data_IF_994376643858
#
_entry.id   IF_994376643858
#
_cell.length_a   1.000
_cell.length_b   1.000
_cell.length_c   1.000
_cell.angle_alpha   90.00
_cell.angle_beta   90.00
_cell.angle_gamma   90.00
#
_symmetry.space_group_name_H-M   'P 1'
#
loop_
_entity.id
_entity.type
_entity.pdbx_description
1 polymer ?
#
# COMPACT_ATOMS: atom_id res chain seq x y z
N UNK A 1 -18.90 46.23 35.49
CA UNK A 1 -19.18 44.95 35.61
C UNK A 1 -19.60 44.24 34.15
N UNK A 2 -20.65 44.46 33.42
CA UNK A 2 -20.73 44.17 32.52
C UNK A 2 -20.21 44.38 30.97
N UNK A 3 -19.66 44.94 30.70
CA UNK A 3 -18.44 45.14 29.71
C UNK A 3 -16.94 44.47 30.00
N UNK A 4 -16.63 44.08 31.41
CA UNK A 4 -15.50 43.07 31.21
C UNK A 4 -16.25 41.65 31.05
N UNK A 5 -17.39 41.54 31.39
CA UNK A 5 -17.98 39.78 31.21
C UNK A 5 -18.11 39.84 29.89
N UNK A 6 -18.42 40.88 28.88
CA UNK A 6 -18.34 40.71 27.46
C UNK A 6 -17.12 40.52 27.40
N UNK A 7 -16.02 41.18 27.09
CA UNK A 7 -14.64 41.36 26.88
C UNK A 7 -14.25 39.51 27.63
N UNK A 8 -13.97 39.14 28.27
CA UNK A 8 -13.83 37.64 28.74
C UNK A 8 -15.03 36.70 27.66
N UNK A 9 -16.37 36.66 27.97
CA UNK A 9 -16.83 35.92 26.74
C UNK A 9 -16.38 36.19 24.95
N UNK A 10 -16.32 37.32 24.87
CA UNK A 10 -15.79 37.39 23.34
C UNK A 10 -14.24 36.98 23.02
N UNK A 11 -13.29 36.86 24.24
CA UNK A 11 -12.21 36.20 24.34
C UNK A 11 -12.12 34.71 24.11
N UNK A 12 -12.75 34.11 25.52
CA UNK A 12 -13.24 32.60 25.10
C UNK A 12 -13.97 31.92 24.01
N UNK A 13 -14.88 32.94 23.18
CA UNK A 13 -15.89 32.30 22.25
C UNK A 13 -14.67 32.46 20.85
N UNK A 14 -14.27 33.80 20.38
CA UNK A 14 -13.24 33.58 19.47
C UNK A 14 -12.00 33.04 19.70
N UNK A 15 -11.57 32.77 20.75
CA UNK A 15 -9.95 32.49 20.66
C UNK A 15 -10.35 31.15 21.80
N UNK A 16 -10.64 31.07 22.82
CA UNK A 16 -10.55 29.34 23.02
C UNK A 16 -11.24 28.54 22.92
N UNK A 17 -12.39 28.66 22.13
CA UNK A 17 -13.34 27.21 21.64
C UNK A 17 -13.25 27.28 20.20
N UNK A 18 -11.61 28.68 19.40
CA UNK A 18 -11.06 27.47 18.19
C UNK A 18 -9.88 27.09 18.57
N UNK A 19 -9.05 27.57 19.48
CA UNK A 19 -8.12 26.40 19.55
C UNK A 19 -8.24 25.51 20.35
N UNK A 20 -9.38 25.58 21.07
CA UNK A 20 -9.50 23.68 22.02
C UNK A 20 -9.94 22.58 20.71
N UNK A 21 -10.85 23.20 19.54
CA UNK A 21 -11.17 22.48 18.55
C UNK A 21 -10.21 22.90 17.47
N UNK A 22 -9.31 23.32 17.26
CA UNK A 22 -8.20 23.09 16.31
C UNK A 22 -6.81 22.41 17.19
N UNK A 23 -6.49 22.07 18.19
CA UNK A 23 -5.88 21.28 18.58
C UNK A 23 -6.75 20.12 18.69
N UNK A 24 -8.07 19.62 19.11
CA UNK A 24 -8.57 18.02 18.69
C UNK A 24 -8.48 17.67 17.36
N UNK A 25 -8.68 18.73 16.30
CA UNK A 25 -8.93 18.18 15.10
C UNK A 25 -7.77 18.38 13.98
N UNK A 26 -6.17 18.21 14.70
CA UNK A 26 -5.06 18.53 13.76
C UNK A 26 -4.47 16.71 14.30
N UNK A 27 -4.98 15.95 14.98
CA UNK A 27 -4.45 14.77 15.38
C UNK A 27 -5.27 13.76 14.46
N UNK A 28 -6.11 13.74 13.54
CA UNK A 28 -6.61 12.97 12.35
C UNK A 28 -6.66 13.32 11.47
N UNK A 29 -6.16 11.87 10.54
CA UNK A 29 -6.13 12.76 9.03
C UNK A 29 -7.35 12.08 8.36
N UNK A 30 -8.63 12.46 7.60
CA UNK A 30 -9.69 12.45 7.26
C UNK A 30 -9.38 11.19 6.56
N UNK A 31 -8.51 10.57 5.65
CA UNK A 31 -8.64 9.48 4.85
C UNK A 31 -8.60 8.41 6.21
N UNK A 32 -7.97 8.54 6.99
CA UNK A 32 -7.92 7.00 7.89
C UNK A 32 -9.66 7.25 8.63
N UNK A 33 -9.88 8.64 9.01
CA UNK A 33 -11.82 8.29 9.72
C UNK A 33 -12.64 7.92 8.21
N UNK A 34 -12.08 7.91 7.25
CA UNK A 34 -12.81 7.40 5.81
C UNK A 34 -12.50 5.59 5.83
N UNK A 35 -11.29 5.27 5.80
CA UNK A 35 -11.32 4.22 6.10
C UNK A 35 -11.95 3.69 6.97
N UNK A 36 -11.66 4.06 8.17
CA UNK A 36 -12.71 3.25 9.56
C UNK A 36 -13.98 3.46 9.56
N UNK A 37 -14.77 3.84 8.34
CA UNK A 37 -15.99 4.20 8.03
C UNK A 37 -16.50 2.68 6.74
N UNK A 38 -15.68 2.22 6.20
CA UNK A 38 -15.31 0.97 5.64
C UNK A 38 -15.88 -0.13 6.47
N UNK A 39 -17.21 -0.48 5.73
CA UNK A 39 -18.45 -1.55 6.75
C UNK A 39 -17.27 -2.76 6.50
N UNK A 40 -15.95 -2.99 6.89
CA UNK A 40 -15.40 -4.62 7.18
C UNK A 40 -15.79 -5.02 8.31
N UNK A 41 -16.14 -6.20 8.53
CA UNK A 41 -16.08 -6.93 9.77
C UNK A 41 -14.89 -7.17 10.90
N UNK A 42 -15.50 -6.98 12.15
CA UNK A 42 -13.86 -6.92 12.97
C UNK A 42 -13.55 -8.14 13.05
N UNK A 43 -12.96 -9.06 12.60
CA UNK A 43 -12.31 -9.98 11.73
C UNK A 43 -10.91 -9.65 11.11
N UNK A 44 -11.82 -8.60 10.19
CA UNK A 44 -10.54 -8.23 8.87
C UNK A 44 -9.71 -7.08 9.08
N UNK A 45 -10.48 -6.22 10.52
CA UNK A 45 -9.76 -5.26 10.59
C UNK A 45 -9.10 -5.03 12.18
N UNK A 46 -8.55 -6.38 12.52
CA UNK A 46 -7.65 -6.28 13.73
C UNK A 46 -6.34 -5.55 14.13
N UNK A 47 -6.64 -4.47 14.99
CA UNK A 47 -5.29 -3.74 14.97
C UNK A 47 -4.69 -2.79 13.99
N UNK A 48 -5.47 -2.19 13.67
CA UNK A 48 -5.30 -1.23 12.29
C UNK A 48 -3.11 -0.18 12.92
N UNK A 49 -2.93 -0.34 12.06
CA UNK A 49 -1.32 0.66 12.24
C UNK A 49 -1.58 1.35 10.98
N UNK A 50 -1.69 3.20 11.53
CA UNK A 50 -1.61 4.26 10.56
C UNK A 50 -0.10 4.52 10.31
N UNK A 51 0.66 4.55 9.16
CA UNK A 51 1.63 5.28 9.24
C UNK A 51 1.75 6.62 8.01
N UNK A 52 2.23 7.73 7.77
CA UNK A 52 2.23 8.98 6.92
C UNK A 52 3.19 9.41 6.69
N UNK A 53 3.55 9.31 5.52
CA UNK A 53 4.96 9.28 4.88
C UNK A 53 4.57 10.90 3.91
N UNK A 54 5.90 11.34 3.77
CA UNK A 54 5.75 12.99 2.42
C UNK A 54 5.00 14.17 3.31
N UNK A 55 4.73 14.98 2.56
CA UNK A 55 4.39 16.04 3.17
C UNK A 55 3.04 16.66 2.69
N UNK A 56 2.45 17.13 3.28
CA UNK A 56 1.03 17.52 2.74
C UNK A 56 0.97 18.88 1.49
N UNK A 57 2.28 19.50 1.85
CA UNK A 57 2.36 20.66 0.83
C UNK A 57 3.42 20.17 -0.25
N UNK A 58 3.39 19.12 -0.68
CA UNK A 58 4.49 18.46 -1.71
C UNK A 58 5.60 18.73 -2.19
N UNK A 59 6.58 19.44 -1.08
CA UNK A 59 7.44 20.31 -1.20
C UNK A 59 8.42 19.40 -1.85
N UNK A 60 8.42 17.85 -1.54
CA UNK A 60 9.12 17.07 -1.99
C UNK A 60 8.79 15.73 -2.35
N UNK A 61 8.18 14.76 -1.49
CA UNK A 61 7.40 13.55 -1.53
C UNK A 61 6.05 14.19 -1.43
N UNK A 62 5.35 14.05 -1.56
CA UNK A 62 3.98 14.00 -2.05
C UNK A 62 3.46 13.36 -0.47
N UNK A 63 2.51 13.74 0.22
CA UNK A 63 1.77 12.79 1.32
C UNK A 63 1.11 11.56 0.55
N UNK A 64 1.65 10.46 1.35
CA UNK A 64 1.39 8.93 1.28
C UNK A 64 0.35 8.70 2.47
N UNK A 65 -0.48 7.94 2.48
CA UNK A 65 -1.05 7.68 4.40
C UNK A 65 -1.08 5.86 3.31
N UNK A 66 -0.41 5.00 4.54
CA UNK A 66 -0.68 3.56 4.84
C UNK A 66 -1.27 3.39 5.43
N UNK A 67 -2.30 2.50 5.55
CA UNK A 67 -2.52 1.78 6.50
C UNK A 67 -2.32 -0.04 6.51
N UNK A 68 -1.53 -0.44 7.69
CA UNK A 68 -1.72 -2.11 7.82
C UNK A 68 -2.45 -2.63 8.86
N UNK A 69 -3.34 -3.58 8.67
CA UNK A 69 -5.00 -4.80 9.24
C UNK A 69 -4.29 -5.59 9.40
N UNK A 70 -4.41 -6.50 9.86
CA UNK A 70 -4.06 -7.88 10.35
C UNK A 70 -5.65 -8.17 10.22
N UNK A 71 -6.30 -9.51 9.74
CA UNK A 71 -6.97 -10.37 9.16
C UNK A 71 -6.90 -12.08 9.80
N UNK A 72 -8.25 -12.45 10.64
CA UNK A 72 -7.90 -13.69 10.88
C UNK A 72 -8.16 -14.71 10.15
N UNK A 73 -8.36 -14.39 8.58
CA UNK A 73 -8.96 -14.96 7.90
C UNK A 73 -8.51 -15.18 6.47
N UNK A 74 -8.45 -16.34 5.90
CA UNK A 74 -7.42 -16.01 4.63
C UNK A 74 -7.47 -15.17 3.54
N UNK A 75 -6.63 -14.74 2.53
CA UNK A 75 -6.44 -13.24 2.09
C UNK A 75 -7.24 -13.42 0.92
N UNK A 76 -7.67 -14.44 0.38
CA UNK A 76 -9.02 -14.79 -0.26
C UNK A 76 -9.94 -14.06 0.23
N UNK A 77 -10.76 -14.00 1.41
CA UNK A 77 -11.97 -13.95 1.75
C UNK A 77 -11.86 -12.97 2.30
N UNK A 78 -10.49 -12.27 2.39
CA UNK A 78 -10.55 -11.21 3.41
C UNK A 78 -10.25 -10.06 2.08
N UNK A 79 -9.77 -10.37 0.98
CA UNK A 79 -10.11 -9.46 -0.28
C UNK A 79 -11.28 -8.99 -0.61
N UNK A 80 -12.20 -10.20 -0.99
CA UNK A 80 -13.15 -10.18 -1.36
C UNK A 80 -14.20 -9.22 -0.39
N UNK A 81 -14.34 -9.22 1.06
CA UNK A 81 -14.83 -8.29 1.84
C UNK A 81 -14.32 -7.10 1.50
N UNK A 82 -12.97 -6.39 1.62
CA UNK A 82 -12.20 -5.00 1.62
C UNK A 82 -12.91 -4.32 -0.19
N UNK A 83 -12.52 -5.50 -1.03
CA UNK A 83 -13.23 -5.15 -1.96
C UNK A 83 -15.04 -4.66 -2.24
N UNK A 84 -15.35 -5.87 -0.98
CA UNK A 84 -16.87 -5.41 -1.77
C UNK A 84 -17.50 -3.89 -0.49
N UNK A 85 -16.76 -3.89 0.33
CA UNK A 85 -16.77 -2.67 1.36
C UNK A 85 -16.18 -0.95 0.31
N UNK A 86 -15.43 -1.36 -0.33
CA UNK A 86 -14.64 -0.17 -1.01
C UNK A 86 -15.69 -0.30 -2.16
N UNK A 87 -16.36 -0.77 -2.71
CA UNK A 87 -17.51 -0.66 -3.43
C UNK A 87 -18.89 0.00 -3.13
N UNK A 88 -19.13 -0.26 -1.82
CA UNK A 88 -20.17 -0.16 -1.14
C UNK A 88 -20.22 1.46 -0.71
N UNK A 89 -18.50 1.59 -0.56
CA UNK A 89 -18.58 3.28 -0.16
C UNK A 89 -18.23 3.95 -1.64
N UNK A 90 -18.35 3.40 -2.32
CA UNK A 90 -18.59 4.30 -3.56
C UNK A 90 -16.98 4.32 -4.57
N UNK A 91 -16.25 3.64 -3.55
CA UNK A 91 -15.07 3.39 -4.76
C UNK A 91 -14.68 2.85 -6.15
N UNK A 92 -14.14 3.10 -6.91
CA UNK A 92 -14.44 2.59 -8.50
C UNK A 92 -13.32 1.52 -8.42
N UNK A 93 -13.63 0.36 -9.17
CA UNK A 93 -12.21 -0.38 -9.62
C UNK A 93 -11.03 0.57 -10.60
N UNK A 94 -10.21 0.35 -10.68
CA UNK A 94 -9.21 1.30 -11.81
C UNK A 94 -7.88 0.08 -12.06
N UNK A 95 -7.98 0.18 -13.74
CA UNK A 95 -6.75 -0.39 -14.20
C UNK A 95 -5.87 0.22 -14.95
N UNK A 96 -5.10 1.25 -13.90
CA UNK A 96 -3.97 1.86 -15.03
C UNK A 96 -2.79 0.54 -15.50
N UNK A 97 -2.18 0.84 -16.59
CA UNK A 97 -1.19 0.41 -16.46
C UNK A 97 0.27 -0.15 -16.47
N UNK A 98 0.19 0.51 -15.10
CA UNK A 98 0.97 0.15 -13.73
C UNK A 98 0.19 0.02 -12.56
N UNK A 99 -1.00 -0.79 -12.42
CA UNK A 99 -1.31 -1.43 -11.38
C UNK A 99 -1.07 -2.73 -11.10
N UNK A 100 0.06 -3.33 -10.25
CA UNK A 100 0.93 -4.34 -10.11
C UNK A 100 -0.21 -5.86 -10.49
N UNK A 101 -0.30 -6.47 -11.29
CA UNK A 101 -0.93 -7.78 -11.02
C UNK A 101 0.37 -8.79 -10.68
N UNK A 102 0.54 -8.76 -9.04
CA UNK A 102 0.90 -9.94 -8.60
C UNK A 102 0.16 -10.66 -7.91
N UNK A 103 -0.34 -11.38 -8.49
CA UNK A 103 -1.31 -12.37 -7.68
C UNK A 103 -0.38 -14.05 -6.76
N UNK A 104 0.86 -13.79 -7.11
CA UNK A 104 1.73 -14.88 -6.59
C UNK A 104 1.53 -14.50 -5.20
N UNK A 105 1.63 -13.34 -4.95
CA UNK A 105 1.81 -13.33 -3.33
C UNK A 105 0.52 -12.93 -2.68
N UNK A 106 -0.73 -12.40 -3.03
CA UNK A 106 -1.59 -11.78 -2.68
C UNK A 106 -2.73 -11.32 -3.96
N UNK A 107 -4.32 -10.99 -3.41
CA UNK A 107 -4.96 -10.06 -4.19
C UNK A 107 -4.14 -8.81 -4.29
N UNK A 108 -3.77 -8.17 -5.34
CA UNK A 108 -3.29 -6.96 -5.48
C UNK A 108 -4.49 -5.82 -6.65
N UNK A 109 -5.11 -5.17 -5.69
CA UNK A 109 -6.17 -4.63 -6.30
C UNK A 109 -6.01 -2.46 -6.59
N UNK A 110 -6.44 -2.42 -7.68
CA UNK A 110 -6.24 -0.40 -8.03
C UNK A 110 -7.60 0.09 -7.75
N UNK A 111 -7.65 1.35 -6.76
CA UNK A 111 -9.52 1.97 -7.21
C UNK A 111 -8.99 3.72 -7.04
N UNK A 112 -10.26 4.18 -6.93
CA UNK A 112 -10.33 5.50 -7.50
C UNK A 112 -11.69 5.78 -6.84
N UNK A 113 -11.78 7.00 -6.10
CA UNK A 113 -12.74 7.34 -5.41
C UNK A 113 -12.34 9.43 -5.60
N UNK A 114 -13.18 9.91 -6.46
CA UNK A 114 -12.63 11.82 -6.65
C UNK A 114 -11.46 11.61 -6.78
N UNK A 115 -11.26 12.44 -5.87
CA UNK A 115 -9.51 13.06 -5.82
C UNK A 115 -8.41 12.30 -5.11
N UNK A 116 -8.77 11.37 -4.95
CA UNK A 116 -8.34 9.65 -4.35
C UNK A 116 -7.76 8.82 -5.34
N UNK A 117 -6.89 8.06 -5.12
CA UNK A 117 -6.22 6.70 -5.66
C UNK A 117 -6.01 5.86 -4.58
N UNK A 118 -6.58 4.65 -4.31
CA UNK A 118 -5.74 3.51 -3.30
C UNK A 118 -5.57 1.85 -4.11
N UNK A 119 -4.09 2.19 -3.56
CA UNK A 119 -3.82 0.25 -3.54
C UNK A 119 -4.37 -0.32 -2.14
N UNK A 120 -5.28 -1.26 -2.81
CA UNK A 120 -5.46 -2.57 -1.75
C UNK A 120 -4.34 -4.08 -2.44
N UNK A 121 -3.74 -4.17 -1.19
CA UNK A 121 -2.64 -5.52 -1.20
C UNK A 121 -3.47 -6.28 0.12
N UNK A 122 -4.13 -7.43 -0.05
CA UNK A 122 -4.22 -8.36 0.77
C UNK A 122 -3.05 -9.75 0.53
N UNK A 123 -2.31 -10.15 1.46
CA UNK A 123 -1.30 -11.33 1.52
C UNK A 123 -1.41 -11.95 2.80
N UNK A 124 -0.98 -13.20 2.38
CA UNK A 124 -0.37 -13.94 3.50
C UNK A 124 0.23 -13.11 4.33
N UNK A 125 0.51 -13.21 6.03
CA UNK A 125 1.38 -12.58 6.94
C UNK A 125 3.05 -12.98 6.69
N UNK A 126 3.43 -12.43 7.03
CA UNK A 126 5.21 -12.60 6.71
C UNK A 126 5.32 -13.45 8.31
N UNK A 127 6.05 -14.59 8.18
CA UNK A 127 6.42 -15.27 9.93
C UNK A 127 7.42 -14.94 9.96
N UNK A 128 8.19 -13.92 9.38
CA UNK A 128 10.06 -13.35 10.16
C UNK A 128 9.44 -12.25 10.94
N UNK A 129 9.13 -11.95 12.13
CA UNK A 129 9.30 -10.94 12.56
C UNK A 129 9.85 -9.61 11.96
N UNK A 130 9.85 -8.29 11.86
CA UNK A 130 10.21 -7.10 11.59
C UNK A 130 11.62 -7.24 11.94
N UNK A 131 12.62 -6.38 11.35
CA UNK A 131 13.83 -6.43 12.18
C UNK A 131 13.50 -4.99 13.06
N UNK A 132 14.07 -5.31 14.43
CA UNK A 132 14.69 -4.53 15.47
C UNK A 132 15.31 -2.85 14.98
N UNK A 133 14.34 -2.05 14.87
CA UNK A 133 15.54 -0.73 14.65
C UNK A 133 17.08 -0.53 15.37
N UNK A 134 17.85 -0.98 14.63
CA UNK A 134 19.35 -0.50 14.86
C UNK A 134 20.06 -1.81 15.03
N UNK A 135 19.44 -2.60 14.67
CA UNK A 135 20.23 -4.19 14.57
C UNK A 135 20.10 -5.05 13.30
N UNK A 136 21.70 -5.32 11.90
CA UNK A 136 21.33 -6.07 11.30
C UNK A 136 20.10 -6.55 10.64
N UNK A 137 19.97 -7.17 9.95
CA UNK A 137 19.08 -7.89 9.66
C UNK A 137 19.56 -9.38 9.32
N UNK A 138 19.87 -9.92 10.00
CA UNK A 138 20.57 -11.02 10.41
C UNK A 138 19.45 -12.06 9.82
N UNK A 139 19.52 -12.22 8.69
CA UNK A 139 18.60 -13.46 7.77
C UNK A 139 19.16 -14.35 8.59
N UNK A 140 18.19 -15.01 9.61
CA UNK A 140 17.85 -16.46 9.79
C UNK A 140 18.04 -17.40 8.65
N UNK A 141 19.33 -18.09 9.17
CA UNK A 141 19.58 -19.70 8.36
C UNK A 141 17.77 -20.23 8.53
N UNK A 142 16.99 -20.11 7.39
CA UNK A 142 15.86 -20.76 7.91
C UNK A 142 16.07 -22.37 8.26
N UNK A 143 15.92 -22.80 9.65
CA UNK A 143 15.59 -24.00 9.60
C UNK A 143 14.18 -24.48 9.37
N UNK A 144 14.14 -25.51 8.32
CA UNK A 144 13.26 -26.34 7.77
C UNK A 144 11.99 -26.83 8.55
N UNK A 145 12.57 -26.76 10.01
CA UNK A 145 11.65 -27.18 11.06
C UNK A 145 10.54 -26.24 11.50
N UNK A 146 11.28 -24.62 11.54
CA UNK A 146 10.88 -23.43 11.73
C UNK A 146 9.78 -22.87 10.75
N UNK A 147 10.49 -23.42 9.26
CA UNK A 147 9.50 -22.85 7.65
C UNK A 147 8.10 -23.13 7.45
N UNK A 148 7.13 -23.66 9.12
CA UNK A 148 5.92 -24.08 9.05
C UNK A 148 4.82 -24.29 10.45
N UNK A 149 5.33 -23.03 10.87
CA UNK A 149 4.09 -22.39 11.47
C UNK A 149 3.51 -21.29 10.96
N UNK A 150 2.18 -21.52 9.90
CA UNK A 150 1.72 -20.81 9.22
C UNK A 150 1.21 -20.37 9.96
N UNK A 151 1.76 -18.37 9.78
CA UNK A 151 1.14 -17.40 10.08
C UNK A 151 -0.66 -17.27 9.90
N UNK A 152 -1.34 -17.67 10.59
CA UNK A 152 -2.95 -17.93 10.00
C UNK A 152 -3.44 -16.80 9.98
N UNK A 153 -4.09 -16.53 8.75
CA UNK A 153 -5.09 -15.05 8.93
C UNK A 153 -4.10 -14.42 7.52
N UNK A 154 -4.09 -12.86 7.30
CA UNK A 154 -3.87 -12.09 6.58
C UNK A 154 -3.55 -11.19 6.95
N UNK A 155 -2.87 -10.55 5.41
CA UNK A 155 -2.53 -8.88 6.11
C UNK A 155 -3.18 -7.92 5.16
N UNK A 156 -3.20 -6.79 5.50
CA UNK A 156 -3.96 -5.98 4.66
C UNK A 156 -3.45 -4.68 4.58
N UNK A 157 -2.81 -4.35 3.45
CA UNK A 157 -2.20 -3.02 3.27
C UNK A 157 -3.22 -2.43 2.20
N UNK A 158 -3.51 -1.03 3.27
CA UNK A 158 -3.92 0.02 2.44
C UNK A 158 -2.80 1.42 1.54
N UNK A 159 -2.64 1.58 0.87
CA UNK A 159 -2.02 2.86 0.39
C UNK A 159 -3.43 4.07 -0.18
N UNK A 160 -2.99 4.84 0.50
CA UNK A 160 -3.90 6.35 -0.14
C UNK A 160 -3.21 7.24 -0.39
N UNK A 161 -3.33 7.90 -1.87
CA UNK A 161 -3.06 9.06 -1.91
C UNK A 161 -3.67 9.82 -2.92
N UNK A 162 -3.27 11.26 -3.59
CA UNK A 162 -4.06 11.83 -4.04
C UNK A 162 -4.06 11.57 -5.49
N UNK A 163 -4.58 11.69 -6.59
CA UNK A 163 -4.84 11.11 -7.87
C UNK A 163 -3.46 12.04 -8.73
N UNK A 164 -3.75 13.39 -8.59
CA UNK A 164 -2.70 14.38 -9.05
C UNK A 164 -1.18 13.81 -8.41
N UNK A 165 -1.03 13.47 -7.38
CA UNK A 165 0.27 12.82 -6.83
C UNK A 165 0.51 11.33 -7.68
N UNK A 166 -0.42 10.71 -7.60
CA UNK A 166 -0.24 9.48 -8.38
C UNK A 166 0.33 9.63 -10.07
N UNK A 167 1.29 8.79 -10.57
CA UNK A 167 2.10 8.90 -11.51
C UNK A 167 1.77 7.99 -12.73
N UNK A 168 0.42 7.09 -12.28
CA UNK A 168 -0.22 6.75 -13.27
C UNK A 168 -1.35 7.32 -13.86
N UNK A 169 -1.64 7.91 -13.21
CA UNK A 169 -3.05 9.62 -13.53
C UNK A 169 -2.03 10.01 -14.63
N UNK A 170 -0.84 10.76 -14.46
CA UNK A 170 -0.34 11.54 -15.56
C UNK A 170 -0.45 10.99 -16.91
N UNK A 171 -0.54 11.97 -17.91
CA UNK A 171 -0.02 11.64 -19.14
C UNK A 171 0.95 10.87 -19.48
N UNK A 172 0.88 9.62 -20.03
CA UNK A 172 2.16 8.39 -20.16
C UNK A 172 3.08 9.10 -21.63
N UNK A 173 4.79 9.42 -21.43
CA UNK A 173 4.86 9.39 -22.34
C UNK A 173 4.54 8.56 -23.82
N UNK A 174 4.06 9.06 -24.68
CA UNK A 174 4.01 7.88 -26.00
C UNK A 174 5.48 7.59 -26.12
N UNK A 175 6.18 6.37 -26.24
CA UNK A 175 7.22 6.10 -26.56
C UNK A 175 6.55 5.13 -27.86
N UNK A 176 7.11 5.52 -29.32
CA UNK A 176 6.43 4.68 -30.52
C UNK A 176 7.43 3.60 -30.26
N UNK A 177 6.65 2.78 -30.20
CA UNK A 177 7.64 1.26 -30.36
C UNK A 177 8.34 0.96 -31.37
N UNK A 178 8.30 1.56 -32.85
CA UNK A 178 9.11 1.87 -33.93
C UNK A 178 10.36 2.09 -33.38
N UNK A 179 10.81 2.88 -32.18
CA UNK A 179 11.85 4.05 -32.17
C UNK A 179 12.22 3.22 -30.55
N UNK A 180 11.80 1.91 -30.17
CA UNK A 180 12.82 1.25 -29.28
C UNK A 180 13.58 0.26 -29.98
N UNK A 181 15.05 0.39 -29.95
CA UNK A 181 15.73 -0.58 -30.46
C UNK A 181 15.66 -1.87 -30.91
N UNK A 182 15.72 -2.54 -31.64
CA UNK A 182 15.51 -4.41 -31.94
C UNK A 182 15.77 -4.90 -30.53
N UNK A 183 15.16 -5.54 -30.50
CA UNK A 183 15.69 -7.12 -29.52
C UNK A 183 17.66 -7.25 -29.73
N UNK A 184 18.58 -7.31 -29.30
CA UNK A 184 20.15 -7.85 -29.43
C UNK A 184 19.69 -9.64 -29.77
N UNK A 185 20.38 -9.25 -30.66
CA UNK A 185 20.44 -10.51 -31.71
C UNK A 185 20.51 -12.02 -30.86
N UNK A 186 19.88 -12.78 -31.55
CA UNK A 186 19.63 -14.65 -30.34
C UNK A 186 21.15 -14.82 -30.56
N UNK A 187 21.26 -15.30 -29.19
CA UNK A 187 22.78 -15.23 -28.73
C UNK A 187 22.59 -16.89 -29.48
N UNK A 188 23.94 -16.95 -30.35
CA UNK A 188 24.27 -18.60 -31.05
C UNK A 188 24.34 -19.72 -30.27
N UNK A 189 23.21 -20.16 -30.05
CA UNK A 189 23.25 -21.66 -29.24
C UNK A 189 24.21 -22.79 -29.78
N UNK A 190 24.62 -22.14 -31.03
CA UNK A 190 25.11 -23.43 -31.92
C UNK A 190 27.15 -23.52 -31.81
N UNK A 191 27.48 -24.20 -31.10
CA UNK A 191 29.21 -24.33 -31.27
C UNK A 191 29.08 -25.43 -31.89
N UNK A 192 29.87 -24.96 -33.47
CA UNK A 192 29.92 -25.97 -34.21
C UNK A 192 31.57 -26.19 -34.06
N UNK A 193 32.03 -26.87 -33.08
CA UNK A 193 32.61 -27.62 -32.73
C UNK A 193 32.52 -28.59 -31.63
N UNK A 194 31.03 -29.21 -31.61
CA UNK A 194 30.75 -30.30 -30.75
C UNK A 194 30.62 -31.36 -31.46
N UNK A 195 31.43 -31.96 -32.42
CA UNK A 195 31.08 -33.14 -32.58
C UNK A 195 32.65 -33.96 -32.05
N UNK A 196 31.98 -35.13 -30.85
CA UNK A 196 32.53 -35.50 -30.27
C UNK A 196 33.05 -37.26 -31.15
N UNK A 197 34.78 -37.04 -30.64
CA UNK A 197 35.18 -38.20 -31.93
C UNK A 197 35.34 -39.66 -31.04
N UNK A 198 34.39 -40.39 -31.65
CA UNK A 198 34.41 -41.92 -30.85
C UNK A 198 35.80 -42.26 -30.47
N UNK A 199 36.27 -42.31 -29.86
CA UNK A 199 37.98 -43.30 -29.03
C UNK A 199 36.89 -44.47 -29.49
N UNK A 200 38.77 -45.61 -30.18
CA UNK A 200 38.27 -46.83 -30.61
C UNK A 200 38.30 -47.51 -29.46
N UNK A 201 37.73 -49.30 -29.90
CA UNK A 201 37.77 -49.97 -28.57
C UNK A 201 39.08 -50.77 -28.63
N UNK A 202 39.33 -50.87 -27.27
CA UNK A 202 40.33 -52.37 -27.17
C UNK A 202 40.76 -53.05 -27.96
#
# INVERSE_FOLDING_TARGET
MRAIILAVVSVVLLGGVPVFFGLQTENRDPVFVSLDELDVPTWAAAQPVDDVSGSRWCLLDCRLRERTVNSDRSPEETAQVYEAALRQDGWQPWTPNYCPEQEEKGSYTCWRRDELTLDLWVRAPACVPPPVDGEPAVVPSVDPETAAEECAGSLVSVKVRNAIDDERTRPQPSTDPSLTGVDPYPTLEEDPLGEVTPSPPS
#
